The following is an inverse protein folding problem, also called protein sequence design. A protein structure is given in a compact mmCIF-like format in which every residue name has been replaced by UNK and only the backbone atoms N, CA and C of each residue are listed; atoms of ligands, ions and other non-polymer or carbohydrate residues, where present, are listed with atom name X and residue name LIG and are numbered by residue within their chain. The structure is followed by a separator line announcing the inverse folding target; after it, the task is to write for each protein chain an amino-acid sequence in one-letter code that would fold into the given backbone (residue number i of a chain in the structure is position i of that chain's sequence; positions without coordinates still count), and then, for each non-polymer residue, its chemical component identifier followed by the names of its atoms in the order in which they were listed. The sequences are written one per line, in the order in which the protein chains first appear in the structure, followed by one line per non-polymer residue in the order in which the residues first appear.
data_IF_943665812589
#
_entry.id   IF_943665812589
#
_cell.length_a   1.000
_cell.length_b   1.000
_cell.length_c   1.000
_cell.angle_alpha   90.00
_cell.angle_beta   90.00
_cell.angle_gamma   90.00
#
_symmetry.space_group_name_H-M   'P 1'
#
loop_
_entity.id
_entity.type
_entity.pdbx_description
1 polymer ?
#
# COMPACT_ATOMS: atom_id res chain seq x y z
N UNK A 1 24.24 17.54 -51.49
CA UNK A 1 23.15 18.28 -50.93
C UNK A 1 21.47 17.46 -50.86
N UNK A 2 21.20 15.92 -52.15
CA UNK A 2 20.27 15.61 -52.40
C UNK A 2 20.15 14.80 -50.91
N UNK A 3 20.73 14.34 -51.00
CA UNK A 3 20.81 13.10 -49.91
C UNK A 3 20.23 13.30 -48.26
N UNK A 4 20.99 15.10 -48.11
CA UNK A 4 20.55 15.16 -46.65
C UNK A 4 18.46 16.01 -46.69
N UNK A 5 18.41 16.46 -47.94
CA UNK A 5 16.96 16.61 -47.88
C UNK A 5 15.95 15.57 -47.47
N UNK A 6 16.10 14.13 -48.25
CA UNK A 6 15.67 13.10 -48.52
C UNK A 6 15.48 12.24 -46.54
N UNK A 7 16.83 12.32 -45.94
CA UNK A 7 16.57 11.56 -44.81
C UNK A 7 15.53 12.69 -43.73
N UNK A 8 15.75 14.18 -44.12
CA UNK A 8 14.53 14.80 -42.94
C UNK A 8 13.35 14.38 -43.07
N UNK A 9 12.71 14.52 -44.31
CA UNK A 9 11.41 14.27 -44.80
C UNK A 9 11.09 13.08 -44.31
N UNK A 10 11.92 11.72 -44.93
CA UNK A 10 11.60 10.19 -43.91
C UNK A 10 11.39 10.30 -42.54
N UNK A 11 12.54 10.79 -41.51
CA UNK A 11 12.37 11.50 -40.25
C UNK A 11 10.95 12.09 -39.61
N UNK A 12 11.06 13.08 -40.34
CA UNK A 12 9.61 13.99 -40.10
C UNK A 12 8.35 12.74 -40.31
N UNK A 13 8.31 12.59 -41.18
CA UNK A 13 6.89 11.30 -41.99
C UNK A 13 6.71 10.68 -40.77
N UNK A 14 7.92 9.63 -40.28
CA UNK A 14 8.53 8.82 -39.10
C UNK A 14 7.34 9.18 -37.94
N UNK A 15 8.28 10.42 -37.29
CA UNK A 15 7.65 10.92 -36.24
C UNK A 15 5.52 11.38 -36.24
N UNK A 16 5.74 11.95 -37.25
CA UNK A 16 4.40 12.07 -37.67
C UNK A 16 3.58 11.14 -37.60
N UNK A 17 3.72 9.94 -38.34
CA UNK A 17 3.02 8.59 -37.94
C UNK A 17 3.09 8.04 -36.73
N UNK A 18 4.14 7.80 -35.91
CA UNK A 18 4.69 7.25 -34.49
C UNK A 18 3.70 8.52 -33.75
N UNK A 19 3.01 9.94 -33.87
CA UNK A 19 2.40 10.79 -32.84
C UNK A 19 0.80 9.81 -33.13
N UNK A 20 0.23 9.64 -34.57
CA UNK A 20 -0.73 9.67 -34.45
C UNK A 20 -1.50 8.37 -34.23
N UNK A 21 -0.15 7.38 -34.17
CA UNK A 21 -0.72 6.34 -33.96
C UNK A 21 -0.56 6.23 -31.91
N UNK A 22 0.29 6.97 -31.60
CA UNK A 22 -0.14 7.44 -30.19
C UNK A 22 -1.51 7.82 -29.64
N UNK A 23 -2.00 9.28 -30.77
CA UNK A 23 -3.10 9.67 -30.47
C UNK A 23 -4.04 8.88 -30.70
N UNK A 24 -4.53 8.13 -31.15
CA UNK A 24 -5.43 6.80 -31.83
C UNK A 24 -5.48 6.00 -31.20
N UNK A 25 -4.17 5.73 -30.04
CA UNK A 25 -4.43 4.84 -29.00
C UNK A 25 -4.92 5.23 -27.64
N UNK A 26 -4.75 6.24 -27.31
CA UNK A 26 -4.75 7.34 -26.10
C UNK A 26 -6.65 7.43 -26.39
N UNK A 27 -7.24 8.17 -27.84
CA UNK A 27 -8.74 7.89 -27.79
C UNK A 27 -9.52 6.51 -27.67
N UNK A 28 -8.66 5.36 -28.23
CA UNK A 28 -9.38 4.15 -27.65
C UNK A 28 -9.53 4.14 -26.32
N UNK A 29 -8.37 4.43 -25.87
CA UNK A 29 -8.52 3.97 -24.00
C UNK A 29 -9.27 4.84 -23.64
N UNK A 30 -9.31 6.38 -23.91
CA UNK A 30 -10.65 7.33 -23.26
C UNK A 30 -11.88 6.65 -23.63
N UNK A 31 -12.10 6.29 -24.90
CA UNK A 31 -13.50 5.93 -25.24
C UNK A 31 -14.09 4.35 -23.93
N UNK A 32 -12.94 3.49 -23.96
CA UNK A 32 -13.11 2.42 -23.07
C UNK A 32 -13.63 3.26 -21.35
N UNK A 33 -12.76 3.60 -21.35
CA UNK A 33 -13.07 4.49 -19.83
C UNK A 33 -14.38 5.25 -19.80
N UNK A 34 -14.68 6.07 -20.96
CA UNK A 34 -15.89 6.74 -20.73
C UNK A 34 -17.30 5.74 -21.01
N UNK A 35 -17.27 4.66 -21.76
CA UNK A 35 -17.99 3.29 -21.57
C UNK A 35 -18.50 2.81 -20.63
N UNK A 36 -16.71 2.68 -19.58
CA UNK A 36 -17.03 1.95 -18.00
C UNK A 36 -17.74 3.16 -17.04
N UNK A 37 -18.37 4.47 -17.52
CA UNK A 37 -19.14 5.53 -16.56
C UNK A 37 -20.52 5.51 -16.98
N UNK A 38 -21.00 4.63 -18.14
CA UNK A 38 -21.99 4.46 -18.53
C UNK A 38 -22.80 3.35 -18.35
N UNK A 39 -24.30 3.21 -18.06
CA UNK A 39 -24.95 2.35 -17.97
C UNK A 39 -24.94 1.20 -19.22
N UNK A 40 -24.43 -0.06 -18.59
CA UNK A 40 -23.92 -0.84 -19.92
C UNK A 40 -25.18 -1.40 -20.66
N UNK A 41 -24.68 -1.58 -22.09
CA UNK A 41 -25.63 -1.44 -23.64
C UNK A 41 -24.49 -2.88 -24.28
N UNK A 42 -25.85 -3.49 -25.03
CA UNK A 42 -25.15 -4.90 -25.73
C UNK A 42 -24.04 -4.07 -26.15
N UNK A 43 -23.89 -2.94 -27.24
CA UNK A 43 -22.98 -2.48 -27.77
C UNK A 43 -21.63 -2.29 -26.80
N UNK A 44 -21.98 -1.36 -25.81
CA UNK A 44 -20.46 -1.54 -24.58
C UNK A 44 -20.10 -2.70 -24.59
N UNK A 45 -20.59 -3.41 -24.23
CA UNK A 45 -20.22 -5.13 -23.93
C UNK A 45 -19.64 -5.66 -24.95
N UNK A 46 -19.80 -5.70 -26.24
CA UNK A 46 -19.16 -5.90 -27.38
C UNK A 46 -17.81 -5.29 -27.53
N UNK A 47 -17.93 -4.26 -27.60
CA UNK A 47 -17.08 -3.26 -27.97
C UNK A 47 -15.54 -3.67 -26.81
N UNK A 48 -16.16 -3.66 -25.81
CA UNK A 48 -15.23 -4.03 -24.40
C UNK A 48 -14.61 -5.58 -24.58
N UNK A 49 -15.28 -6.36 -25.36
CA UNK A 49 -15.22 -7.62 -25.80
C UNK A 49 -14.12 -7.55 -26.81
N UNK A 50 -14.27 -6.98 -27.78
CA UNK A 50 -13.47 -6.97 -29.04
C UNK A 50 -12.15 -5.88 -28.63
N UNK A 51 -12.34 -4.72 -27.73
CA UNK A 51 -11.03 -4.66 -26.93
C UNK A 51 -9.66 -5.29 -26.03
N UNK A 52 -11.21 -6.37 -25.26
CA UNK A 52 -10.03 -7.34 -24.71
C UNK A 52 -9.15 -8.30 -25.81
N UNK A 53 -9.45 -8.55 -26.65
CA UNK A 53 -8.49 -9.13 -27.94
C UNK A 53 -7.58 -8.39 -28.58
N UNK A 54 -7.19 -6.88 -28.04
CA UNK A 54 -6.26 -6.59 -28.87
C UNK A 54 -4.80 -7.01 -28.24
N UNK A 55 -3.66 -6.62 -29.14
CA UNK A 55 -2.63 -7.07 -28.87
C UNK A 55 -2.07 -5.23 -28.58
N UNK A 56 -2.46 -4.35 -28.27
CA UNK A 56 -2.25 -3.68 -27.27
C UNK A 56 -2.45 -3.77 -25.86
N UNK A 57 -1.77 -3.86 -25.14
CA UNK A 57 -1.28 -3.85 -23.21
C UNK A 57 -2.49 -3.13 -22.86
N UNK A 58 -2.20 -1.24 -23.59
CA UNK A 58 -3.11 -0.41 -22.71
C UNK A 58 -4.45 -0.61 -23.03
N UNK A 59 -4.92 -0.85 -24.46
CA UNK A 59 -6.50 -0.77 -24.74
C UNK A 59 -7.14 -2.23 -24.04
N UNK A 60 -6.33 -3.32 -23.62
CA UNK A 60 -6.72 -4.62 -23.36
C UNK A 60 -6.95 -3.78 -21.75
N UNK A 61 -6.12 -3.59 -21.03
CA UNK A 61 -6.34 -3.49 -19.60
C UNK A 61 -7.17 -2.32 -19.60
N UNK A 62 -7.57 -1.27 -20.45
CA UNK A 62 -8.73 -0.57 -20.10
C UNK A 62 -9.91 -0.97 -20.41
N UNK A 63 -9.90 -2.36 -21.29
CA UNK A 63 -10.77 -3.39 -21.34
C UNK A 63 -11.42 -3.52 -19.95
N UNK A 64 -10.51 -4.77 -19.87
CA UNK A 64 -10.61 -5.20 -18.34
C UNK A 64 -10.81 -4.45 -17.20
N UNK A 65 -10.50 -3.50 -16.87
CA UNK A 65 -11.34 -2.09 -16.26
C UNK A 65 -12.67 -1.84 -16.49
N UNK A 66 -12.92 -1.41 -17.69
CA UNK A 66 -14.32 -1.69 -17.79
C UNK A 66 -15.16 -2.87 -17.30
N UNK A 67 -14.84 -3.94 -18.18
CA UNK A 67 -15.63 -4.92 -17.73
C UNK A 67 -15.44 -4.65 -16.15
N UNK A 68 -14.82 -4.86 -15.56
CA UNK A 68 -14.61 -5.35 -13.64
C UNK A 68 -15.61 -3.94 -13.27
N UNK A 69 -15.04 -2.64 -13.66
CA UNK A 69 -16.27 -1.81 -13.12
C UNK A 69 -17.45 -1.46 -13.49
N UNK A 70 -18.24 -2.18 -14.93
CA UNK A 70 -19.74 -2.59 -14.86
C UNK A 70 -19.90 -3.86 -15.04
N UNK A 71 -19.14 -4.76 -13.78
CA UNK A 71 -19.38 -5.94 -13.32
C UNK A 71 -19.87 -6.98 -14.76
N UNK A 72 -18.86 -7.20 -15.64
CA UNK A 72 -19.43 -8.14 -16.35
C UNK A 72 -19.35 -9.91 -16.60
N UNK A 73 -19.32 -10.39 -15.93
CA UNK A 73 -19.28 -11.67 -15.80
C UNK A 73 -19.01 -12.60 -16.66
N UNK A 74 -19.82 -11.79 -17.54
CA UNK A 74 -20.22 -12.63 -19.24
C UNK A 74 -18.66 -12.85 -20.23
N UNK A 75 -18.31 -11.62 -19.85
CA UNK A 75 -16.57 -11.62 -20.17
C UNK A 75 -15.71 -12.46 -19.48
N UNK A 76 -15.74 -12.80 -18.73
CA UNK A 76 -14.65 -13.89 -18.10
C UNK A 76 -13.92 -14.86 -18.80
N UNK A 77 -14.25 -15.81 -19.85
CA UNK A 77 -13.54 -16.48 -21.12
C UNK A 77 -12.46 -15.55 -21.63
N UNK A 78 -13.08 -14.36 -22.01
CA UNK A 78 -12.09 -13.56 -22.67
C UNK A 78 -11.06 -12.38 -22.00
N UNK A 79 -11.01 -12.32 -20.49
CA UNK A 79 -10.45 -11.78 -19.71
C UNK A 79 -9.36 -12.67 -19.52
N UNK A 80 -9.84 -14.29 -19.53
CA UNK A 80 -8.53 -14.89 -19.36
C UNK A 80 -8.15 -15.61 -20.44
N UNK A 81 -8.56 -15.79 -21.04
CA UNK A 81 -7.47 -15.39 -22.84
C UNK A 81 -6.84 -14.54 -22.79
N UNK A 82 -7.34 -13.25 -22.55
CA UNK A 82 -6.13 -11.45 -22.64
C UNK A 82 -5.15 -12.26 -21.07
N UNK A 83 -5.71 -12.74 -20.39
CA UNK A 83 -4.33 -12.54 -19.30
C UNK A 83 -3.32 -13.83 -19.94
N UNK A 84 -3.79 -15.31 -20.28
CA UNK A 84 -2.76 -16.00 -21.10
C UNK A 84 -2.05 -15.52 -22.26
N UNK A 85 -2.76 -14.55 -23.12
CA UNK A 85 -2.03 -14.39 -23.86
C UNK A 85 -0.80 -13.10 -23.56
N UNK A 86 -1.13 -12.63 -22.51
CA UNK A 86 0.12 -11.28 -21.87
C UNK A 86 0.84 -12.30 -21.04
N UNK A 87 1.08 -13.26 -20.51
CA UNK A 87 1.98 -13.92 -20.38
C UNK A 87 3.49 -14.14 -21.42
N UNK A 88 2.59 -14.30 -22.42
CA UNK A 88 3.62 -14.99 -24.31
C UNK A 88 4.73 -13.67 -24.49
N UNK A 89 5.85 -13.75 -24.02
CA UNK A 89 6.54 -12.78 -24.40
C UNK A 89 6.43 -11.43 -23.67
N UNK A 90 6.24 -11.29 -22.39
CA UNK A 90 5.54 -10.53 -21.75
C UNK A 90 6.11 -9.28 -21.54
N UNK A 91 7.91 -9.03 -21.49
CA UNK A 91 8.15 -8.11 -21.47
C UNK A 91 8.14 -7.12 -22.56
N UNK A 92 7.52 -7.60 -23.91
CA UNK A 92 7.57 -6.71 -25.45
C UNK A 92 6.22 -6.79 -25.36
N UNK A 93 5.44 -7.52 -24.88
CA UNK A 93 3.96 -7.58 -25.10
C UNK A 93 3.07 -6.75 -24.15
N UNK A 94 3.11 -6.77 -22.83
CA UNK A 94 3.04 -6.18 -21.39
C UNK A 94 3.99 -5.28 -21.17
N UNK A 95 4.87 -4.86 -21.45
CA UNK A 95 5.71 -3.72 -20.31
C UNK A 95 5.03 -3.39 -19.27
N UNK A 96 5.60 -3.33 -17.96
CA UNK A 96 4.91 -3.19 -16.85
C UNK A 96 3.93 -3.54 -16.22
N UNK A 97 4.15 -4.75 -16.84
CA UNK A 97 2.66 -5.78 -16.71
C UNK A 97 1.39 -5.56 -16.50
N UNK A 98 0.73 -4.42 -16.99
CA UNK A 98 0.05 -3.77 -17.15
C UNK A 98 -1.55 -4.11 -17.33
N UNK A 99 -1.58 -4.95 -18.58
CA UNK A 99 -2.82 -6.23 -18.74
C UNK A 99 -2.87 -7.18 -17.83
N UNK A 100 -2.00 -8.15 -17.78
CA UNK A 100 -2.18 -9.15 -17.17
C UNK A 100 -2.98 -8.64 -15.27
N UNK A 101 -2.31 -7.10 -14.65
CA UNK A 101 -2.92 -6.54 -13.67
C UNK A 101 -3.94 -6.52 -13.82
N UNK A 102 -4.80 -5.65 -14.70
CA UNK A 102 -5.48 -4.93 -14.69
C UNK A 102 -7.07 -6.59 -15.05
N UNK A 103 -6.22 -7.92 -15.78
CA UNK A 103 -7.07 -8.59 -15.52
C UNK A 103 -7.46 -9.30 -14.82
N UNK A 104 -6.27 -9.42 -13.84
CA UNK A 104 -6.40 -10.30 -12.58
C UNK A 104 -7.20 -9.61 -11.53
N UNK A 105 -7.40 -8.12 -11.67
CA UNK A 105 -8.65 -7.25 -10.65
C UNK A 105 -9.91 -7.42 -11.05
N UNK A 106 -9.59 -7.39 -12.77
CA UNK A 106 -11.33 -7.73 -13.44
C UNK A 106 -11.41 -8.74 -13.06
N UNK A 107 -10.99 -9.54 -12.54
CA UNK A 107 -11.63 -11.13 -12.24
C UNK A 107 -11.57 -11.46 -11.17
N UNK A 108 -10.87 -10.95 -10.27
CA UNK A 108 -11.08 -10.42 -8.57
C UNK A 108 -12.59 -9.69 -8.48
N UNK A 109 -13.23 -8.51 -9.26
CA UNK A 109 -13.85 -8.08 -9.34
C UNK A 109 -15.02 -8.53 -9.87
N UNK A 110 -15.68 -9.75 -10.46
CA UNK A 110 -16.61 -10.42 -10.87
C UNK A 110 -16.84 -11.72 -10.34
N UNK A 111 -15.99 -11.66 -9.32
CA UNK A 111 -15.80 -12.82 -8.59
C UNK A 111 -15.00 -14.03 -9.08
N UNK A 112 -14.26 -14.25 -9.94
CA UNK A 112 -14.21 -14.98 -10.73
C UNK A 112 -13.44 -16.46 -9.50
N UNK A 113 -13.69 -17.61 -9.75
CA UNK A 113 -13.38 -18.64 -8.70
C UNK A 113 -12.19 -19.98 -9.09
N UNK A 114 -11.84 -19.74 -10.21
CA UNK A 114 -10.71 -20.60 -10.76
C UNK A 114 -9.30 -20.42 -10.61
N UNK A 115 -8.63 -20.95 -9.10
CA UNK A 115 -7.39 -20.76 -9.16
C UNK A 115 -6.31 -20.68 -9.82
N UNK A 116 -6.49 -22.02 -11.08
CA UNK A 116 -5.37 -21.47 -12.04
C UNK A 116 -4.71 -20.13 -12.63
N UNK A 117 -5.74 -19.20 -12.80
CA UNK A 117 -4.97 -17.48 -13.52
C UNK A 117 -4.24 -17.31 -12.00
N UNK A 118 -4.84 -17.10 -11.23
CA UNK A 118 -3.80 -16.63 -9.90
C UNK A 118 -2.73 -17.15 -9.54
N UNK A 119 -2.65 -18.38 -9.51
CA UNK A 119 -1.65 -19.30 -9.39
C UNK A 119 -0.28 -19.08 -10.51
N UNK A 120 -0.89 -18.84 -11.72
CA UNK A 120 -0.02 -18.16 -12.08
C UNK A 120 0.50 -16.77 -12.09
N UNK A 121 -0.39 -16.20 -11.75
CA UNK A 121 0.31 -15.00 -11.69
C UNK A 121 0.33 -14.57 -10.18
N UNK A 122 0.78 -14.83 -9.35
CA UNK A 122 1.66 -14.82 -7.79
C UNK A 122 2.84 -15.55 -8.20
N UNK A 123 3.41 -16.36 -9.30
CA UNK A 123 4.48 -17.37 -9.22
C UNK A 123 5.03 -16.47 -10.63
N UNK A 124 4.46 -15.33 -11.24
CA UNK A 124 5.10 -14.42 -12.36
C UNK A 124 5.96 -13.60 -11.83
N UNK A 125 7.17 -13.35 -12.50
CA UNK A 125 7.83 -12.43 -12.54
C UNK A 125 8.50 -12.11 -13.68
N UNK A 126 8.63 -10.78 -14.01
CA UNK A 126 8.69 -9.76 -15.21
C UNK A 126 10.08 -8.91 -15.12
N UNK A 127 11.22 -9.24 -15.18
CA UNK A 127 12.77 -9.04 -14.68
C UNK A 127 12.29 -8.01 -16.62
N UNK A 128 12.47 -6.39 -16.28
CA UNK A 128 12.41 -5.60 -17.42
C UNK A 128 13.43 -4.90 -17.17
N UNK A 129 14.25 -4.39 -18.40
CA UNK A 129 15.52 -3.77 -18.91
C UNK A 129 15.19 -2.20 -18.05
N UNK A 130 16.64 -1.82 -16.61
CA UNK A 130 16.06 -0.55 -16.82
C UNK A 130 17.72 0.42 -16.43
N UNK A 131 17.65 1.41 -15.82
CA UNK A 131 19.30 1.80 -15.56
C UNK A 131 19.99 1.30 -14.49
N UNK A 132 20.50 0.06 -14.55
CA UNK A 132 21.09 -0.62 -13.58
C UNK A 132 20.95 -1.91 -13.90
N UNK A 133 20.68 -2.82 -12.46
CA UNK A 133 20.35 -4.08 -12.19
C UNK A 133 18.47 -4.14 -12.87
N UNK A 134 18.08 -5.11 -13.68
CA UNK A 134 16.93 -5.59 -14.04
C UNK A 134 15.82 -5.32 -12.59
N UNK A 135 14.48 -4.80 -13.36
CA UNK A 135 13.57 -4.51 -12.15
C UNK A 135 12.12 -5.60 -12.50
N UNK A 136 11.54 -5.93 -11.59
CA UNK A 136 10.66 -6.81 -11.43
C UNK A 136 9.38 -5.82 -11.53
N UNK A 137 8.39 -6.14 -12.84
CA UNK A 137 7.52 -5.47 -12.71
C UNK A 137 6.24 -6.08 -12.25
N UNK A 138 6.22 -6.90 -11.86
CA UNK A 138 4.96 -8.07 -11.93
C UNK A 138 4.93 -8.35 -10.13
N UNK A 139 5.16 -7.26 -9.09
CA UNK A 139 4.94 -7.22 -7.61
C UNK A 139 3.39 -7.29 -7.79
N UNK A 140 3.19 -5.85 -8.37
CA UNK A 140 1.82 -6.00 -7.97
C UNK A 140 0.57 -6.79 -8.66
N UNK A 141 1.54 -7.65 -9.41
CA UNK A 141 0.17 -9.13 -10.15
C UNK A 141 -0.05 -9.87 -9.02
N UNK A 142 1.40 -10.15 -8.44
CA UNK A 142 1.54 -11.22 -7.90
C UNK A 142 0.45 -10.82 -6.56
N UNK A 143 0.61 -10.13 -5.58
CA UNK A 143 -0.19 -9.37 -4.55
C UNK A 143 -1.17 -9.64 -4.93
N UNK A 144 -2.14 -8.90 -6.31
CA UNK A 144 -3.45 -9.00 -6.81
C UNK A 144 -3.93 -10.27 -7.05
N UNK A 145 -3.25 -11.47 -7.32
CA UNK A 145 -3.48 -13.08 -7.38
C UNK A 145 -3.13 -13.95 -6.25
N UNK A 146 -2.75 -13.21 -5.12
CA UNK A 146 -2.33 -13.71 -3.70
C UNK A 146 -3.95 -13.24 -2.61
N UNK A 147 -4.82 -11.96 -3.49
CA UNK A 147 -5.96 -11.54 -2.52
C UNK A 147 -6.96 -12.23 -3.37
N UNK A 148 -6.78 -13.28 -4.59
CA UNK A 148 -7.79 -13.94 -5.61
C UNK A 148 -7.62 -15.05 -4.89
N UNK A 149 -6.38 -15.71 -4.83
CA UNK A 149 -6.69 -17.28 -3.78
C UNK A 149 -7.11 -16.97 -2.78
N UNK A 150 -6.96 -15.57 -1.61
CA UNK A 150 -7.50 -15.87 -0.54
C UNK A 150 -9.27 -15.42 -0.37
N UNK A 151 -9.88 -14.99 -1.27
CA UNK A 151 -10.97 -14.65 -2.20
C UNK A 151 -11.79 -15.65 -2.43
N UNK A 152 -11.14 -16.58 -2.96
CA UNK A 152 -11.82 -18.36 -3.32
C UNK A 152 -11.41 -19.19 -2.49
N UNK A 153 -10.80 -18.86 -1.36
CA UNK A 153 -10.22 -20.09 -0.25
C UNK A 153 -9.46 -21.28 -0.67
N UNK A 154 -8.26 -20.98 -1.63
CA UNK A 154 -7.60 -21.86 -2.01
C UNK A 154 -7.12 -22.64 -0.60
N UNK A 155 -7.32 -23.88 -0.62
CA UNK A 155 -6.92 -24.84 0.08
C UNK A 155 -5.04 -24.68 0.49
N UNK A 156 -4.55 -24.41 -0.53
CA UNK A 156 -3.11 -24.09 -0.54
C UNK A 156 -2.09 -22.86 0.05
N UNK A 157 -3.42 -21.88 0.37
CA UNK A 157 -2.98 -20.97 -0.16
C UNK A 157 -1.67 -20.18 1.65
N UNK A 158 -1.69 -20.76 2.38
CA UNK A 158 -0.53 -20.31 3.37
C UNK A 158 0.89 -21.17 2.51
N UNK A 159 0.60 -21.82 1.75
CA UNK A 159 1.97 -22.05 0.96
C UNK A 159 2.42 -21.67 0.24
N UNK A 160 1.55 -20.97 -0.95
CA UNK A 160 1.85 -19.57 -1.70
C UNK A 160 2.65 -18.31 -0.88
N UNK A 161 1.22 -17.46 0.16
CA UNK A 161 1.97 -16.56 0.99
C UNK A 161 3.26 -16.55 1.40
N UNK A 162 3.64 -17.86 2.35
CA UNK A 162 4.95 -18.33 2.93
C UNK A 162 5.97 -17.97 1.93
N UNK A 163 6.27 -18.52 0.10
CA UNK A 163 6.80 -18.30 -0.56
C UNK A 163 6.78 -16.34 -0.81
N UNK A 164 6.06 -15.78 -0.76
CA UNK A 164 5.26 -14.32 -0.96
C UNK A 164 5.98 -13.40 -0.01
N UNK A 165 5.88 -14.00 1.20
CA UNK A 165 6.49 -13.47 2.25
C UNK A 165 7.87 -12.81 2.26
N UNK A 166 8.85 -13.99 0.91
CA UNK A 166 10.58 -13.53 1.14
C UNK A 166 10.63 -12.88 -0.55
N UNK A 167 9.53 -12.73 -0.97
CA UNK A 167 9.55 -11.76 -2.13
C UNK A 167 10.45 -10.79 -2.17
N UNK A 168 11.25 -10.28 -3.21
CA UNK A 168 12.16 -9.19 -3.88
C UNK A 168 11.75 -7.94 -3.67
N UNK A 169 10.31 -7.68 -4.12
CA UNK A 169 9.60 -6.74 -3.93
C UNK A 169 8.48 -6.79 -2.75
N UNK A 170 8.78 -5.38 -1.80
CA UNK A 170 8.05 -5.05 -0.89
C UNK A 170 6.47 -4.79 -1.17
N UNK A 171 5.71 -4.77 -2.13
CA UNK A 171 4.27 -4.76 -2.38
C UNK A 171 3.66 -6.47 -2.38
N UNK A 172 4.52 -7.19 -2.81
CA UNK A 172 4.44 -8.22 -2.57
C UNK A 172 4.51 -9.04 -1.28
N UNK A 173 5.84 -8.66 -0.65
CA UNK A 173 5.27 -8.70 0.81
C UNK A 173 4.36 -8.59 1.44
N UNK A 174 3.94 -6.96 1.67
CA UNK A 174 3.02 -6.66 2.41
C UNK A 174 1.67 -7.46 1.83
N UNK A 175 1.77 -7.77 0.89
CA UNK A 175 -0.07 -8.15 0.65
C UNK A 175 0.17 -9.62 0.80
N UNK A 176 1.10 -10.64 1.08
CA UNK A 176 1.19 -11.66 1.92
C UNK A 176 0.59 -11.40 3.80
N UNK A 177 1.59 -10.84 4.00
CA UNK A 177 1.69 -9.85 5.45
C UNK A 177 0.16 -10.05 5.78
N UNK A 178 -0.64 -9.09 4.88
CA UNK A 178 -1.94 -8.16 5.28
C UNK A 178 -2.78 -9.47 5.30
N UNK A 179 -2.89 -10.33 4.38
CA UNK A 179 -3.42 -11.72 3.99
C UNK A 179 -3.66 -12.81 5.49
N UNK A 180 -2.42 -12.43 5.51
CA UNK A 180 -1.77 -13.99 6.98
C UNK A 180 -2.57 -13.01 8.52
N UNK A 181 -2.63 -11.76 8.08
CA UNK A 181 -3.19 -11.35 9.66
C UNK A 181 -4.43 -11.37 8.98
N UNK A 182 -5.12 -11.11 7.97
CA UNK A 182 -6.77 -11.46 7.70
C UNK A 182 -7.42 -12.87 7.90
N UNK A 183 -6.60 -13.67 7.64
CA UNK A 183 -6.65 -15.25 8.09
C UNK A 183 -6.78 -15.58 9.42
N UNK A 184 -6.21 -14.47 10.04
CA UNK A 184 -5.89 -14.83 11.77
C UNK A 184 -5.92 -16.26 12.40
N UNK A 185 -5.50 -17.33 11.97
CA UNK A 185 -4.80 -18.14 12.52
C UNK A 185 -3.51 -17.93 13.31
N UNK A 186 -3.42 -19.21 14.21
CA UNK A 186 -2.08 -19.64 15.26
C UNK A 186 -0.57 -19.93 13.83
N UNK A 187 -0.93 -20.55 13.07
CA UNK A 187 0.20 -20.73 12.09
C UNK A 187 0.50 -19.05 11.18
N UNK A 188 -0.49 -18.57 10.96
CA UNK A 188 -0.38 -17.05 10.52
C UNK A 188 0.83 -16.17 11.36
N UNK A 189 0.33 -16.38 12.58
CA UNK A 189 0.81 -15.49 13.74
C UNK A 189 1.97 -15.93 13.96
N UNK A 190 2.65 -17.51 13.65
CA UNK A 190 3.86 -17.83 13.93
C UNK A 190 5.13 -17.07 12.70
N UNK A 191 3.77 -17.43 11.55
CA UNK A 191 5.04 -16.89 10.16
C UNK A 191 5.58 -15.42 10.27
N UNK A 192 4.55 -14.61 10.85
CA UNK A 192 4.68 -12.91 11.26
C UNK A 192 5.16 -13.08 12.60
N UNK A 193 5.58 -13.54 13.13
CA UNK A 193 6.53 -13.74 14.36
C UNK A 193 8.09 -13.88 13.38
N UNK A 194 8.67 -15.03 13.13
CA UNK A 194 9.62 -15.69 12.00
C UNK A 194 9.75 -14.77 11.16
N UNK A 195 8.98 -13.84 10.15
CA UNK A 195 9.53 -13.22 9.42
C UNK A 195 9.81 -11.66 10.33
N UNK A 196 10.00 -11.19 11.35
CA UNK A 196 10.26 -9.87 12.55
C UNK A 196 11.69 -10.40 12.55
N UNK A 197 11.67 -11.67 13.29
CA UNK A 197 13.12 -12.30 13.70
C UNK A 197 14.18 -12.44 12.39
N UNK A 198 13.44 -12.50 10.99
CA UNK A 198 14.49 -12.70 10.02
C UNK A 198 15.02 -11.36 9.62
N UNK A 199 14.27 -10.15 10.11
CA UNK A 199 13.91 -8.69 9.79
C UNK A 199 13.72 -8.96 8.17
N UNK A 200 13.68 -7.14 7.66
CA UNK A 200 13.60 -6.69 6.11
C UNK A 200 14.42 -5.92 6.20
N UNK A 201 14.95 -5.56 4.68
CA UNK A 201 15.48 -3.96 4.59
C UNK A 201 14.74 -2.94 4.32
N UNK A 202 13.10 -3.52 4.44
CA UNK A 202 12.00 -2.07 4.14
C UNK A 202 11.44 -2.00 5.80
N UNK A 203 11.69 -1.13 6.71
CA UNK A 203 11.14 -1.21 8.05
C UNK A 203 9.54 -1.36 8.00
N UNK A 204 8.73 -0.71 7.49
CA UNK A 204 7.11 -0.96 7.67
C UNK A 204 6.62 -2.16 7.00
N UNK A 205 7.86 -3.44 6.84
CA UNK A 205 7.53 -4.55 6.49
C UNK A 205 7.59 -5.22 7.68
N UNK A 206 8.14 -4.94 8.99
CA UNK A 206 8.56 -5.54 9.82
C UNK A 206 7.64 -4.48 11.07
N UNK A 207 7.20 -3.42 10.38
CA UNK A 207 5.65 -2.86 11.08
C UNK A 207 4.54 -3.70 10.78
N UNK A 208 4.26 -3.92 9.39
CA UNK A 208 3.26 -4.58 8.90
C UNK A 208 2.99 -5.63 9.85
N UNK A 209 3.65 -6.70 10.02
CA UNK A 209 4.17 -7.34 10.82
C UNK A 209 3.75 -7.45 12.05
N UNK A 210 4.34 -6.56 12.98
CA UNK A 210 3.63 -6.28 13.84
C UNK A 210 2.44 -5.97 14.73
N UNK A 211 1.90 -4.92 13.41
CA UNK A 211 0.55 -4.88 13.14
C UNK A 211 -0.40 -6.39 13.30
N UNK A 212 0.26 -7.28 12.78
CA UNK A 212 -0.66 -8.54 12.07
C UNK A 212 -0.70 -9.15 13.42
N UNK A 213 0.56 -9.41 13.92
CA UNK A 213 0.68 -9.83 15.77
C UNK A 213 -0.15 -9.75 16.35
N UNK A 214 -0.77 -7.96 16.53
CA UNK A 214 -1.53 -7.47 17.63
C UNK A 214 -2.89 -7.81 17.31
N UNK A 215 -2.84 -8.02 15.96
CA UNK A 215 -4.63 -8.35 15.62
C UNK A 215 -4.50 -9.51 15.86
N UNK A 216 -3.89 -10.23 15.55
CA UNK A 216 -4.29 -11.97 15.36
C UNK A 216 -3.88 -12.40 16.89
N UNK A 217 -3.47 -12.39 17.56
CA UNK A 217 -3.17 -12.74 19.23
C UNK A 217 -2.18 -11.29 20.04
N UNK A 218 -3.23 -10.43 20.65
CA UNK A 218 -2.28 -9.11 21.06
C UNK A 218 -2.07 -9.48 22.47
N UNK A 219 -2.71 -10.26 23.20
CA UNK A 219 -2.26 -10.47 24.53
C UNK A 219 -0.32 -11.54 24.89
N UNK A 220 -0.47 -11.81 23.85
CA UNK A 220 0.78 -12.88 23.80
C UNK A 220 1.67 -12.25 22.48
N UNK A 221 1.26 -11.41 21.64
CA UNK A 221 2.27 -10.43 20.93
C UNK A 221 2.54 -9.45 21.46
N UNK A 222 1.97 -8.20 22.59
CA UNK A 222 2.61 -7.35 22.99
C UNK A 222 3.76 -7.92 23.46
N UNK A 223 4.12 -8.86 24.03
CA UNK A 223 5.23 -9.06 24.90
C UNK A 223 6.46 -9.34 23.86
N UNK A 224 6.19 -9.88 22.68
CA UNK A 224 7.00 -10.33 21.45
C UNK A 224 7.31 -8.73 20.94
N UNK A 225 6.62 -8.23 20.59
CA UNK A 225 6.76 -6.73 19.86
C UNK A 225 7.42 -5.57 21.11
N UNK A 226 7.22 -5.56 22.28
CA UNK A 226 7.72 -4.75 23.17
C UNK A 226 9.43 -4.87 23.30
N UNK A 227 9.82 -5.88 22.90
CA UNK A 227 11.55 -6.61 22.67
C UNK A 227 11.94 -5.45 21.80
N UNK A 228 11.40 -4.78 20.91
CA UNK A 228 11.75 -4.35 19.59
C UNK A 228 11.58 -3.06 19.82
N UNK A 229 11.13 -2.39 21.19
CA UNK A 229 11.03 -1.05 21.59
C UNK A 229 12.63 -0.33 21.63
N UNK A 230 13.48 -1.94 22.05
CA UNK A 230 14.86 -0.98 22.62
C UNK A 230 15.67 -1.33 21.43
N UNK A 231 15.24 -1.56 19.93
CA UNK A 231 15.95 -1.85 18.66
C UNK A 231 17.19 -0.47 18.88
N UNK A 232 18.09 -1.39 18.11
CA UNK A 232 19.45 -0.40 17.89
C UNK A 232 19.05 0.44 16.36
N UNK A 233 17.93 -0.12 15.86
CA UNK A 233 17.75 0.62 14.80
C UNK A 233 16.13 1.30 15.17
N UNK A 234 16.26 2.88 15.17
CA UNK A 234 15.29 3.21 15.40
C UNK A 234 14.20 3.20 14.53
N UNK A 235 14.11 2.89 13.45
CA UNK A 235 13.01 2.67 11.75
C UNK A 235 12.42 1.57 13.15
N UNK A 236 12.91 0.71 13.27
CA UNK A 236 12.13 -0.77 13.54
C UNK A 236 11.44 -0.57 15.06
N UNK A 237 12.11 0.24 16.20
CA UNK A 237 11.70 0.73 16.86
C UNK A 237 10.68 1.62 16.87
N UNK A 238 11.12 2.09 15.95
CA UNK A 238 9.28 2.87 15.35
C UNK A 238 8.65 2.56 15.37
N UNK A 239 8.50 1.59 14.58
CA UNK A 239 7.47 0.58 13.83
C UNK A 239 6.70 -0.49 15.22
N UNK A 240 7.85 -0.50 15.91
CA UNK A 240 7.25 -1.60 17.04
C UNK A 240 6.15 -1.00 18.10
N UNK A 241 6.48 0.40 18.27
CA UNK A 241 6.08 1.29 19.07
C UNK A 241 4.39 1.95 18.36
N UNK A 242 4.41 2.03 17.04
CA UNK A 242 3.17 2.02 16.11
C UNK A 242 2.27 1.31 16.25
N UNK A 243 3.18 0.10 16.26
CA UNK A 243 1.96 -0.88 16.33
C UNK A 243 1.37 -1.70 17.78
N UNK A 244 2.11 -1.12 18.59
CA UNK A 244 1.24 -1.29 19.75
C UNK A 244 0.40 0.15 20.27
N UNK A 245 1.04 1.56 20.10
CA UNK A 245 0.22 2.50 19.94
C UNK A 245 -1.52 2.39 19.26
N UNK A 246 -1.54 2.08 17.56
CA UNK A 246 -2.57 1.64 17.10
C UNK A 246 -3.53 0.18 17.88
N UNK A 247 -2.49 -1.08 17.88
CA UNK A 247 -3.78 -1.93 18.28
C UNK A 247 -4.87 -1.22 19.61
N UNK A 248 -4.60 -0.36 20.55
CA UNK A 248 -5.56 -0.25 21.71
C UNK A 248 -5.74 -0.92 22.51
N UNK A 249 -4.49 -1.58 22.68
CA UNK A 249 -4.52 -2.82 23.55
C UNK A 249 -4.83 -2.24 25.04
N UNK A 250 -5.45 -2.76 26.29
CA UNK A 250 -5.50 -1.73 27.29
C UNK A 250 -4.12 -1.36 28.18
N UNK A 251 -2.97 -2.35 28.29
CA UNK A 251 -1.59 -2.32 28.41
C UNK A 251 -1.11 -1.48 27.91
N UNK A 252 -1.04 -0.87 26.44
CA UNK A 252 -0.30 -0.23 25.26
C UNK A 252 0.01 0.64 25.46
N UNK A 253 -0.93 2.11 26.36
CA UNK A 253 -0.35 3.42 26.84
C UNK A 253 0.58 3.24 27.88
N UNK A 254 0.22 2.01 28.94
CA UNK A 254 1.00 2.20 30.57
C UNK A 254 2.86 1.60 29.85
N UNK A 255 2.94 0.54 28.94
CA UNK A 255 3.73 -0.06 28.32
C UNK A 255 5.08 1.12 27.38
N UNK A 256 4.32 1.97 26.51
CA UNK A 256 4.89 2.84 25.99
C UNK A 256 5.41 4.44 26.46
N UNK A 257 4.33 4.46 28.17
CA UNK A 257 4.91 6.08 28.94
C UNK A 257 6.00 5.02 29.60
N UNK A 258 6.24 4.14 29.91
CA UNK A 258 7.26 3.09 30.67
C UNK A 258 8.69 3.27 30.29
N UNK A 259 8.54 2.96 28.86
CA UNK A 259 9.39 2.84 27.71
C UNK A 259 10.07 4.26 27.46
N UNK A 260 9.17 5.61 27.21
CA UNK A 260 9.87 6.80 27.34
C UNK A 260 10.33 7.10 28.12
N UNK A 261 9.87 6.74 29.74
CA UNK A 261 10.80 7.18 30.91
C UNK A 261 11.88 7.02 30.78
N UNK A 262 12.04 5.43 30.62
CA UNK A 262 13.47 4.75 30.88
C UNK A 262 14.41 5.04 29.99
N UNK A 263 13.93 5.53 28.80
CA UNK A 263 15.02 6.10 27.29
C UNK A 263 15.84 7.17 27.59
N UNK A 264 16.90 7.32 27.90
CA UNK A 264 17.83 8.22 27.54
C UNK A 264 17.98 8.91 26.79
N UNK A 265 17.77 8.36 25.36
CA UNK A 265 18.30 8.94 24.34
C UNK A 265 16.70 9.69 23.57
N UNK A 266 17.39 10.98 22.99
CA UNK A 266 16.56 12.09 22.99
C UNK A 266 15.64 11.39 21.93
N UNK A 267 15.87 10.88 20.69
CA UNK A 267 15.21 10.59 19.69
C UNK A 267 13.92 9.47 20.00
N UNK A 268 14.77 8.61 20.96
CA UNK A 268 13.44 7.50 21.08
C UNK A 268 12.14 8.45 21.78
N UNK A 269 12.93 9.33 22.97
CA UNK A 269 11.65 10.14 23.68
C UNK A 269 11.02 11.13 22.81
N UNK A 270 11.86 11.57 21.73
CA UNK A 270 10.86 11.95 20.35
C UNK A 270 9.58 11.05 20.54
N UNK A 271 10.39 10.22 19.36
CA UNK A 271 9.30 9.45 18.50
C UNK A 271 8.10 8.83 19.65
N UNK A 272 8.25 8.74 20.45
CA UNK A 272 7.28 7.77 21.45
C UNK A 272 5.86 8.43 21.65
N UNK A 273 5.86 9.87 21.46
CA UNK A 273 4.96 10.40 21.22
C UNK A 273 3.71 10.42 20.79
N UNK A 274 4.17 10.33 19.54
CA UNK A 274 2.65 9.76 18.26
C UNK A 274 2.54 8.19 18.67
N UNK A 275 2.85 7.19 18.93
CA UNK A 275 2.61 6.03 19.65
C UNK A 275 1.87 6.28 20.78
N UNK A 276 2.06 7.15 21.39
CA UNK A 276 1.11 7.44 22.41
C UNK A 276 -0.19 8.07 22.56
N UNK A 277 -0.20 8.92 21.42
CA UNK A 277 -1.20 9.58 21.10
C UNK A 277 -2.54 8.49 20.12
N UNK A 278 -1.73 7.57 19.57
CA UNK A 278 -2.68 6.57 18.71
C UNK A 278 -3.33 5.77 19.85
N UNK A 279 -2.88 5.53 20.79
CA UNK A 279 -4.00 4.46 21.90
C UNK A 279 -4.81 5.22 22.22
N UNK A 280 -5.38 6.55 22.40
CA UNK A 280 -6.54 7.38 22.25
C UNK A 280 -7.03 6.99 23.52
N UNK A 281 -6.36 6.85 24.41
CA UNK A 281 -7.57 6.87 26.12
C UNK A 281 -6.98 8.53 26.77
N UNK A 282 -7.32 8.84 27.49
CA UNK A 282 -7.55 9.84 28.26
C UNK A 282 -6.40 10.73 28.95
N UNK A 283 -5.69 9.24 29.59
CA UNK A 283 -4.80 9.44 30.20
C UNK A 283 -2.97 10.19 29.04
N UNK A 284 -3.12 9.31 28.07
CA UNK A 284 -2.35 9.42 27.07
C UNK A 284 -2.67 11.22 26.88
N UNK A 285 -3.75 11.58 26.13
CA UNK A 285 -4.42 13.13 25.89
C UNK A 285 -3.59 13.95 26.94
N UNK A 286 -3.82 13.89 28.36
CA UNK A 286 -3.52 14.37 29.24
C UNK A 286 -1.97 14.42 29.47
N UNK A 287 -1.30 13.25 29.39
CA UNK A 287 0.49 13.49 29.12
C UNK A 287 0.96 14.33 28.47
N UNK A 288 0.34 13.83 27.03
CA UNK A 288 0.74 14.92 26.07
C UNK A 288 0.63 16.75 26.69
N UNK A 289 -0.61 16.66 26.72
CA UNK A 289 -0.57 18.10 27.28
C UNK A 289 0.11 18.29 28.38
N UNK A 290 0.79 17.53 29.32
CA UNK A 290 1.79 17.75 30.14
C UNK A 290 2.88 18.51 29.46
N UNK A 291 3.47 17.50 28.43
CA UNK A 291 4.46 17.13 27.94
C UNK A 291 4.45 19.07 27.03
N UNK A 292 3.36 19.22 26.57
CA UNK A 292 3.27 20.50 25.90
C UNK A 292 3.60 21.55 26.90
N UNK A 293 2.75 21.78 28.23
CA UNK A 293 3.35 22.53 29.09
C UNK A 293 5.07 22.61 29.70
N UNK A 294 5.32 21.44 30.14
CA UNK A 294 6.56 21.28 30.83
C UNK A 294 7.81 20.81 30.18
N UNK A 295 7.76 20.27 28.89
CA UNK A 295 9.27 19.89 28.52
C UNK A 295 9.88 20.59 27.50
N UNK A 296 11.18 20.19 27.25
CA UNK A 296 11.79 20.64 26.34
C UNK A 296 10.90 21.66 24.96
N UNK A 297 11.38 22.61 24.39
CA UNK A 297 10.41 23.08 23.32
C UNK A 297 10.39 22.39 21.96
N UNK A 298 11.24 21.07 21.76
CA UNK A 298 11.30 20.37 20.74
C UNK A 298 10.24 18.79 20.98
N UNK A 299 9.98 19.04 22.49
CA UNK A 299 9.38 17.55 22.59
C UNK A 299 7.74 18.03 22.99
N UNK A 300 7.93 19.53 23.27
CA UNK A 300 6.46 20.17 23.33
C UNK A 300 5.58 20.56 21.88
N UNK A 301 6.52 20.51 20.63
CA UNK A 301 6.39 20.74 19.63
C UNK A 301 6.15 19.55 18.81
N UNK A 302 6.53 18.51 19.06
CA UNK A 302 6.26 16.61 18.86
C UNK A 302 5.00 16.60 19.43
N UNK A 303 4.60 16.87 20.67
CA UNK A 303 3.34 16.56 20.92
C UNK A 303 2.37 17.02 20.45
N UNK A 304 2.48 18.62 20.29
CA UNK A 304 1.11 19.06 18.95
C UNK A 304 1.30 18.88 18.37
N UNK A 305 2.09 17.89 17.55
CA UNK A 305 2.07 17.16 16.29
C UNK A 305 0.95 15.97 16.49
N UNK A 306 1.68 14.90 17.38
CA UNK A 306 1.16 13.77 18.12
C UNK A 306 -0.79 14.19 18.28
N UNK A 307 -0.80 15.54 18.62
CA UNK A 307 -2.25 15.67 19.53
C UNK A 307 -2.84 16.12 18.48
N UNK A 308 -2.51 16.36 17.10
CA UNK A 308 -3.21 16.53 16.01
C UNK A 308 -4.21 15.42 15.74
N UNK A 309 -4.41 14.30 16.07
CA UNK A 309 -5.30 13.04 15.34
C UNK A 309 -6.87 13.47 16.97
N UNK A 310 -6.96 13.85 17.41
CA UNK A 310 -7.83 14.74 18.80
C UNK A 310 -8.52 16.28 18.17
N UNK A 311 -7.85 16.89 17.06
CA UNK A 311 -8.34 18.14 16.77
C UNK A 311 -9.59 17.90 16.15
N UNK A 312 -10.12 16.46 15.54
CA UNK A 312 -11.56 16.56 15.00
C UNK A 312 -12.96 16.67 16.28
N UNK A 313 -12.57 16.44 17.38
CA UNK A 313 -13.02 17.20 18.86
C UNK A 313 -12.86 18.59 19.49
N UNK A 314 -13.93 18.89 19.26
CA UNK A 314 -13.68 20.53 19.42
C UNK A 314 -13.34 21.20 21.15
N UNK A 315 -13.81 19.88 22.06
CA UNK A 315 -13.02 20.33 22.89
C UNK A 315 -11.75 19.62 23.40
N UNK A 316 -11.50 18.62 22.72
CA UNK A 316 -10.07 18.88 23.39
C UNK A 316 -8.95 19.59 22.13
N UNK A 317 -9.69 20.36 21.33
CA UNK A 317 -9.12 20.95 20.14
C UNK A 317 -8.74 22.27 20.96
N UNK A 318 -9.74 22.82 21.82
CA UNK A 318 -9.80 23.55 22.90
C UNK A 318 -8.90 23.80 23.72
N UNK A 319 -8.61 22.68 24.18
CA UNK A 319 -7.59 22.46 25.38
C UNK A 319 -6.42 22.44 24.50
N UNK A 320 -6.20 21.67 24.03
CA UNK A 320 -5.11 21.86 23.19
C UNK A 320 -4.39 23.48 22.18
N UNK A 321 -5.20 24.53 22.29
CA UNK A 321 -5.13 25.43 21.54
C UNK A 321 -4.81 26.69 22.86
N UNK A 322 -5.63 26.24 24.40
CA UNK A 322 -5.08 27.37 25.39
C UNK A 322 -3.77 26.41 26.09
N UNK A 323 -3.52 24.98 26.13
CA UNK A 323 -2.07 25.04 26.58
C UNK A 323 -1.40 25.50 25.37
N UNK A 324 -1.34 25.52 24.17
CA UNK A 324 -0.16 25.82 23.50
C UNK A 324 0.03 27.53 23.76
N UNK A 325 -0.93 27.87 24.23
CA UNK A 325 -0.84 29.86 24.23
C UNK A 325 -0.38 30.00 25.59
N UNK A 326 -0.35 28.91 26.40
CA UNK A 326 -0.36 29.59 27.97
C UNK A 326 1.02 29.36 27.72
N UNK A 327 1.83 28.70 27.30
CA UNK A 327 2.89 28.28 26.84
C UNK A 327 4.02 29.59 26.70
N UNK A 328 3.22 29.70 25.31
CA UNK A 328 4.19 30.84 24.90
C UNK A 328 5.09 30.81 23.76
N UNK A 329 5.29 29.78 23.25
CA UNK A 329 6.53 29.40 22.91
C UNK A 329 6.40 29.66 21.20
N UNK A 330 7.46 30.20 20.68
CA UNK A 330 7.16 30.56 18.88
C UNK A 330 7.05 29.23 18.39
N UNK A 331 7.91 28.16 18.66
CA UNK A 331 7.99 27.16 17.84
C UNK A 331 7.18 26.23 18.00
N UNK A 332 6.51 26.13 19.09
CA UNK A 332 5.03 24.96 19.58
C UNK A 332 3.95 25.72 19.31
N UNK A 333 3.71 26.99 18.89
CA UNK A 333 2.81 28.13 18.60
C UNK A 333 2.67 27.49 16.79
N UNK A 334 3.68 27.45 16.35
CA UNK A 334 4.21 27.52 14.84
C UNK A 334 3.88 25.77 14.48
N UNK A 335 4.04 24.82 15.46
CA UNK A 335 3.65 23.21 15.03
C UNK A 335 2.04 23.73 15.03
N UNK A 336 1.55 24.12 15.78
CA UNK A 336 0.42 23.87 15.90
C UNK A 336 -0.44 24.70 14.91
N UNK A 337 -0.27 25.94 14.14
CA UNK A 337 -0.25 26.13 13.26
C UNK A 337 -0.44 25.45 12.09
N UNK A 338 0.93 24.60 12.00
CA UNK A 338 0.50 24.12 10.96
C UNK A 338 -0.63 22.51 10.86
N UNK A 339 -0.22 22.39 11.83
CA UNK A 339 -1.70 20.89 12.38
C UNK A 339 -2.77 21.52 11.61
N UNK A 340 -3.27 23.09 12.15
CA UNK A 340 -4.69 23.70 11.73
C UNK A 340 -4.66 23.72 10.30
N UNK A 341 -3.25 23.98 9.66
CA UNK A 341 -3.89 24.08 8.48
C UNK A 341 -3.87 22.58 7.55
N UNK A 342 -3.29 21.48 8.19
CA UNK A 342 -3.31 19.90 7.42
C UNK A 342 -4.84 19.84 7.53
N UNK A 343 -5.20 20.24 8.30
CA UNK A 343 -6.83 19.86 8.93
C UNK A 343 -7.87 19.92 8.19
N UNK A 344 -7.28 21.72 7.38
CA UNK A 344 -8.33 21.97 6.81
C UNK A 344 -8.33 21.81 5.09
N UNK A 345 -7.90 20.58 4.64
CA UNK A 345 -6.45 20.18 3.29
C UNK A 345 -7.79 19.20 3.04
#
# INVERSE_FOLDING_TARGET
MSRFRSRRSAETACYNRSAMVRQSLQEKVARLKELAALPCTDDALNEIRQALSSKSSAIAAAAANGAAKLRLCRLTPEIVAMFNRFLENPVKTDSGCRAKLAAVEALNAIDYAEADVFLKGIRHFQMEPSFGPPVDTADHLRAACAAGLYRIGYSELLCELVSLMTDREPVARRASIMILTDVGQESCELLLRLKVLQGDKVPEIIGDCFNGLMTIAPARSLTFVEQFLSSDDLSTAEEAALAIGNSRHESAYARLLEFRNRSITPAYKRMLLLPIALTRCDEAFGYLLQVVRDEHQDYAAAAVEALSIYCDNPQRRAQISRTVADRGDRCVTAAYQKVLLQAKS
#
